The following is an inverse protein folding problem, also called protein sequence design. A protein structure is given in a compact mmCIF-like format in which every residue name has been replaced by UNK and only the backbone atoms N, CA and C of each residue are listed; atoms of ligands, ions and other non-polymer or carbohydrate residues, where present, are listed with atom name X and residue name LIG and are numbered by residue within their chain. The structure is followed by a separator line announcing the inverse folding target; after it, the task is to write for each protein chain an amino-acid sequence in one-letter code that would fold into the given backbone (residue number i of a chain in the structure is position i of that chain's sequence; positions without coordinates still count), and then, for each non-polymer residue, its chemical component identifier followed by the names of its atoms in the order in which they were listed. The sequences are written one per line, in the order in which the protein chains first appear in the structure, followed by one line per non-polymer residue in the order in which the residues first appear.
data_IF_821402458729
#
_entry.id   IF_821402458729
#
_cell.length_a   1.000
_cell.length_b   1.000
_cell.length_c   1.000
_cell.angle_alpha   90.00
_cell.angle_beta   90.00
_cell.angle_gamma   90.00
#
_symmetry.space_group_name_H-M   'P 1'
#
loop_
_entity.id
_entity.type
_entity.pdbx_description
1 polymer ?
#
# COMPACT_ATOMS: atom_id res chain seq x y z
N UNK A 1 -10.56 1.06 9.10
CA UNK A 1 -10.70 -0.19 7.58
C UNK A 1 -9.54 -0.90 8.02
N UNK A 2 -8.33 -0.84 8.20
CA UNK A 2 -6.67 -1.69 7.97
C UNK A 2 -6.67 -3.10 9.19
N UNK A 3 -7.54 -2.62 10.39
CA UNK A 3 -7.15 -3.57 11.34
C UNK A 3 -7.41 -4.86 11.25
N UNK A 4 -6.39 -5.95 11.59
CA UNK A 4 -6.13 -7.05 11.21
C UNK A 4 -5.31 -7.42 9.94
N UNK A 5 -5.13 -6.74 8.98
CA UNK A 5 -4.90 -6.53 7.52
C UNK A 5 -3.44 -6.66 7.59
N UNK A 6 -3.06 -7.89 6.87
CA UNK A 6 -1.63 -8.81 6.52
C UNK A 6 -1.03 -7.84 5.39
N UNK A 7 0.40 -8.19 5.36
CA UNK A 7 0.87 -7.64 4.23
C UNK A 7 2.07 -8.50 3.05
N UNK A 8 1.33 -8.52 1.84
CA UNK A 8 2.17 -9.50 1.17
C UNK A 8 3.11 -9.15 0.08
N UNK A 9 4.02 -8.78 0.72
CA UNK A 9 5.18 -7.84 0.24
C UNK A 9 5.60 -8.47 -1.30
N UNK A 10 6.08 -9.46 -1.55
CA UNK A 10 6.42 -10.48 -2.76
C UNK A 10 5.44 -9.93 -4.03
N UNK A 11 4.09 -10.13 -3.56
CA UNK A 11 3.35 -10.26 -4.72
C UNK A 11 2.79 -8.66 -4.32
N UNK A 12 2.94 -7.68 -3.58
CA UNK A 12 2.44 -5.86 -3.72
C UNK A 12 1.10 -6.16 -3.46
N UNK A 13 0.53 -6.92 -2.62
CA UNK A 13 -1.13 -7.05 -1.73
C UNK A 13 -0.80 -6.82 -0.47
N UNK A 14 -2.52 -6.34 -0.33
CA UNK A 14 -2.99 -6.07 1.52
C UNK A 14 -3.87 -7.24 1.11
N UNK A 15 -3.05 -8.30 2.25
CA UNK A 15 -4.13 -9.31 2.56
C UNK A 15 -5.18 -8.96 3.73
N UNK A 16 -6.49 -9.67 3.35
CA UNK A 16 -7.54 -8.70 4.03
C UNK A 16 -7.83 -9.79 5.02
N UNK A 17 -8.83 -9.88 5.99
CA UNK A 17 -9.07 -9.97 6.84
C UNK A 17 -10.14 -11.55 6.70
N UNK A 18 -10.76 -11.66 5.16
CA UNK A 18 -11.49 -12.14 4.31
C UNK A 18 -10.30 -13.14 3.60
N UNK A 19 -8.94 -13.57 3.72
CA UNK A 19 -8.53 -14.05 2.85
C UNK A 19 -7.86 -13.20 1.79
N UNK A 20 -8.69 -12.43 1.38
CA UNK A 20 -8.16 -11.68 -0.24
C UNK A 20 -7.12 -10.61 -0.29
N UNK A 21 -6.33 -11.02 -1.33
CA UNK A 21 -4.96 -10.13 -1.35
C UNK A 21 -5.20 -9.34 -2.84
N UNK A 22 -5.59 -8.13 -2.41
CA UNK A 22 -5.89 -7.11 -3.24
C UNK A 22 -4.74 -5.97 -3.00
N UNK A 23 -4.65 -5.38 -4.52
CA UNK A 23 -3.71 -3.98 -4.57
C UNK A 23 -4.42 -2.91 -3.36
N UNK A 24 -3.39 -2.26 -3.67
CA UNK A 24 -3.63 -0.52 -3.21
C UNK A 24 -5.13 0.03 -3.82
N UNK A 25 -5.20 0.26 -5.25
CA UNK A 25 -6.38 0.69 -5.69
C UNK A 25 -7.82 -0.50 -5.38
N UNK A 26 -7.70 -1.60 -5.33
CA UNK A 26 -8.61 -2.66 -5.33
C UNK A 26 -9.27 -2.38 -3.81
N UNK A 27 -8.22 -1.94 -3.01
CA UNK A 27 -8.17 -1.72 -1.09
C UNK A 27 -8.96 -0.44 -1.39
N UNK A 28 -8.50 0.38 -1.71
CA UNK A 28 -9.46 1.96 -1.99
C UNK A 28 -10.79 1.74 -2.60
N UNK A 29 -11.57 0.91 -3.59
CA UNK A 29 -12.38 0.77 -4.11
C UNK A 29 -13.07 -0.07 -2.82
N UNK A 30 -12.47 -0.56 -2.18
CA UNK A 30 -13.38 -1.37 -1.08
C UNK A 30 -13.89 -0.81 -0.16
N UNK A 31 -12.31 0.05 0.29
CA UNK A 31 -12.84 0.90 1.50
C UNK A 31 -13.95 1.68 1.07
N UNK A 32 -13.85 2.08 -0.44
CA UNK A 32 -14.79 3.46 -0.68
C UNK A 32 -16.26 3.33 -0.85
N UNK A 33 -16.36 1.83 -0.87
CA UNK A 33 -18.35 0.83 -0.68
C UNK A 33 -18.51 0.66 -0.05
N UNK A 34 -17.62 0.39 1.01
CA UNK A 34 -17.69 0.67 2.60
C UNK A 34 -18.30 2.19 3.34
N UNK A 35 -17.34 3.52 3.09
CA UNK A 35 -17.78 3.97 4.09
C UNK A 35 -18.18 5.39 3.24
N UNK A 36 -18.08 5.84 1.78
CA UNK A 36 -18.34 6.51 0.64
C UNK A 36 -17.11 7.72 1.29
N UNK A 37 -16.33 7.38 1.82
CA UNK A 37 -15.26 8.34 2.28
C UNK A 37 -13.97 9.13 0.62
N UNK A 38 -13.88 9.98 0.44
CA UNK A 38 -12.94 10.16 -0.80
C UNK A 38 -11.90 9.28 -0.72
N UNK A 39 -11.70 8.76 -2.16
CA UNK A 39 -10.63 7.97 -2.95
C UNK A 39 -9.52 8.38 -2.55
N UNK A 40 -9.20 9.89 -2.73
CA UNK A 40 -7.73 9.90 -2.23
C UNK A 40 -7.33 10.24 -0.97
N UNK A 41 -7.91 10.10 0.17
CA UNK A 41 -8.14 10.33 1.56
C UNK A 41 -7.90 9.00 2.11
N UNK A 42 -8.59 8.10 1.46
CA UNK A 42 -8.73 6.17 1.42
C UNK A 42 -7.15 6.30 1.33
N UNK A 43 -6.53 6.50 -0.18
CA UNK A 43 -5.48 6.35 -0.52
C UNK A 43 -4.07 6.41 0.35
N UNK A 44 -4.05 8.07 0.54
CA UNK A 44 -3.40 8.58 1.46
C UNK A 44 -3.42 7.76 2.93
N UNK A 45 -4.24 7.34 3.63
CA UNK A 45 -4.23 6.97 4.18
C UNK A 45 -3.62 5.07 4.42
N UNK A 46 -4.06 4.50 3.61
CA UNK A 46 -3.52 3.32 3.07
C UNK A 46 -1.96 3.46 3.01
N UNK A 47 -1.15 4.36 2.05
CA UNK A 47 -0.09 4.87 2.02
C UNK A 47 0.84 5.52 3.53
N UNK A 48 0.30 6.13 4.20
CA UNK A 48 0.57 6.58 5.51
C UNK A 48 0.43 5.09 6.60
N UNK A 49 -0.61 4.49 6.18
CA UNK A 49 0.08 2.68 7.30
C UNK A 49 0.99 2.23 6.97
N UNK A 50 0.78 1.67 5.29
CA UNK A 50 2.28 1.27 5.15
C UNK A 50 3.89 1.65 5.61
N UNK A 51 4.12 2.64 5.83
CA UNK A 51 4.98 3.63 6.33
C UNK A 51 4.84 3.57 7.81
N UNK A 52 4.12 3.88 7.96
CA UNK A 52 4.16 4.14 9.70
C UNK A 52 3.41 3.75 10.46
N UNK A 53 1.97 2.67 10.34
CA UNK A 53 1.35 1.63 10.71
C UNK A 53 1.09 -0.02 10.61
N UNK A 54 2.15 -0.05 10.10
CA UNK A 54 1.87 -1.44 10.32
C UNK A 54 3.32 -2.23 10.83
N UNK A 55 2.74 -3.16 11.78
CA UNK A 55 4.10 -3.48 12.67
C UNK A 55 4.46 -4.85 12.21
N UNK A 56 5.24 -5.10 11.76
CA UNK A 56 5.44 -6.59 11.31
C UNK A 56 6.03 -7.59 12.64
N UNK A 57 5.26 -8.50 12.99
CA UNK A 57 5.96 -9.51 13.65
C UNK A 57 7.09 -10.66 13.97
N UNK A 58 7.81 -10.50 14.72
CA UNK A 58 8.61 -11.63 14.47
C UNK A 58 10.04 -11.48 13.81
N UNK A 59 10.14 -10.22 13.17
CA UNK A 59 11.28 -9.79 12.77
C UNK A 59 12.07 -9.51 13.86
N UNK A 60 13.79 -9.79 12.75
CA UNK A 60 14.93 -9.24 13.70
C UNK A 60 14.91 -7.78 13.20
N UNK A 61 16.05 -6.99 13.15
CA UNK A 61 16.23 -5.72 13.17
C UNK A 61 16.95 -5.99 11.69
N UNK A 62 17.83 -6.94 10.84
CA UNK A 62 18.07 -7.24 9.56
C UNK A 62 16.38 -7.25 8.93
N UNK A 63 15.91 -7.70 9.34
CA UNK A 63 15.04 -8.43 8.46
C UNK A 63 13.58 -7.20 8.57
N UNK A 64 13.83 -6.64 9.83
CA UNK A 64 12.67 -5.34 10.03
C UNK A 64 13.18 -3.77 8.65
N UNK A 65 14.69 -3.83 8.96
CA UNK A 65 15.32 -2.62 7.96
C UNK A 65 15.32 -3.32 6.48
N UNK A 66 15.42 -4.53 5.92
CA UNK A 66 14.71 -5.00 4.89
C UNK A 66 13.21 -5.13 4.37
N UNK A 67 12.73 -5.46 5.55
CA UNK A 67 11.25 -5.24 4.91
C UNK A 67 10.71 -3.55 4.82
N UNK A 68 10.91 -2.59 5.71
CA UNK A 68 10.85 -1.30 5.39
C UNK A 68 11.56 -1.01 3.97
N UNK A 69 12.87 -1.15 3.64
CA UNK A 69 13.10 -1.07 2.33
C UNK A 69 12.34 -1.81 1.11
N UNK A 70 11.82 -2.97 1.08
CA UNK A 70 10.78 -3.19 0.31
C UNK A 70 9.06 -2.46 0.32
N UNK A 71 8.95 -2.21 1.61
CA UNK A 71 7.89 -1.02 1.55
C UNK A 71 7.91 0.10 0.68
N UNK A 72 9.39 0.68 1.04
CA UNK A 72 9.54 2.02 0.44
C UNK A 72 9.50 2.13 -0.78
N UNK A 73 9.91 0.93 -1.46
CA UNK A 73 10.54 0.87 -2.76
C UNK A 73 8.68 -0.18 -3.62
N UNK A 74 7.77 -0.46 -2.40
CA UNK A 74 6.94 -0.48 -3.30
C UNK A 74 5.38 0.84 -3.08
N UNK A 75 5.37 1.84 -2.85
CA UNK A 75 5.26 2.89 -2.56
C UNK A 75 5.62 3.61 -3.41
N UNK A 76 7.11 4.08 -3.75
CA UNK A 76 7.30 4.50 -5.06
C UNK A 76 7.50 4.35 -6.02
N UNK A 77 7.00 2.68 -6.45
CA UNK A 77 6.79 2.46 -7.49
C UNK A 77 5.12 2.72 -7.89
N UNK A 78 4.38 2.53 -6.72
CA UNK A 78 2.57 2.55 -7.02
C UNK A 78 2.88 4.59 -7.06
N UNK A 79 3.26 5.89 -6.39
CA UNK A 79 3.14 7.03 -6.68
C UNK A 79 3.59 7.36 -7.91
N UNK A 80 4.55 6.36 -8.10
CA UNK A 80 5.26 7.15 -9.81
C UNK A 80 4.54 6.67 -11.09
N UNK A 81 3.48 5.24 -10.75
CA UNK A 81 2.66 5.34 -11.37
C UNK A 81 1.30 5.83 -11.99
N UNK A 82 1.12 6.53 -10.46
CA UNK A 82 0.31 7.15 -10.47
C UNK A 82 0.12 8.57 -11.31
N UNK A 83 1.82 9.38 -11.20
CA UNK A 83 1.96 10.38 -12.13
C UNK A 83 2.32 10.26 -13.29
N UNK A 84 2.80 8.89 -13.83
CA UNK A 84 2.58 8.77 -15.35
C UNK A 84 1.30 8.61 -16.16
N UNK A 85 -0.01 8.22 -14.89
CA UNK A 85 -0.97 8.04 -15.59
C UNK A 85 -1.81 9.37 -15.62
N UNK A 86 -1.23 10.47 -14.56
CA UNK A 86 -1.54 11.62 -14.51
C UNK A 86 -0.81 12.85 -15.49
N UNK A 87 0.36 12.28 -15.93
CA UNK A 87 1.23 12.45 -17.26
C UNK A 87 1.86 11.98 -18.16
N UNK A 88 1.15 11.68 -18.82
CA UNK A 88 1.82 10.09 -20.01
C UNK A 88 2.91 11.07 -20.89
N UNK A 89 3.35 12.09 -21.13
CA UNK A 89 4.16 12.58 -21.58
C UNK A 89 5.92 12.91 -20.92
N UNK A 90 5.59 12.27 -19.61
CA UNK A 90 6.94 11.95 -18.52
C UNK A 90 8.04 11.08 -19.24
N UNK A 91 8.20 11.50 -20.05
CA UNK A 91 9.97 11.00 -20.63
C UNK A 91 10.63 10.50 -19.26
N UNK A 92 11.40 9.93 -18.96
CA UNK A 92 12.20 9.60 -17.94
C UNK A 92 13.79 10.27 -18.21
N UNK A 93 14.17 11.25 -17.29
CA UNK A 93 15.39 11.83 -17.42
C UNK A 93 16.41 10.97 -17.75
#
# INVERSE_FOLDING_TARGET
ALKGVDLDIAGRGIVWTDGQKLTIDQSVKKIYKQTGINIEAIRSHIIGWFELGYEPKGLDDEQLELFKSQINAWIDKYVNSLIKIASPDTKPL
#
